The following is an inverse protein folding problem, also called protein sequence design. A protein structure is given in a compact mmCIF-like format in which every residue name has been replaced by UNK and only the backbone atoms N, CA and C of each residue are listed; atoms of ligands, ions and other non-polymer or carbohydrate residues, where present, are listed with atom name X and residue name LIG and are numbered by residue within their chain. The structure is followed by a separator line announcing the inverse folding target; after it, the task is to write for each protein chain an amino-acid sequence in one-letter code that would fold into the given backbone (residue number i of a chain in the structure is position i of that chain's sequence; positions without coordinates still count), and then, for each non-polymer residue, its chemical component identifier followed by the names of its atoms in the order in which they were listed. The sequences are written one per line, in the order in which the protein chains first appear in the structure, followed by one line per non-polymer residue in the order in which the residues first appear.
data_IF_041244104733
#
_entry.id   IF_041244104733
#
_cell.length_a   1.000
_cell.length_b   1.000
_cell.length_c   1.000
_cell.angle_alpha   90.00
_cell.angle_beta   90.00
_cell.angle_gamma   90.00
#
_symmetry.space_group_name_H-M   'P 1'
#
loop_
_entity.id
_entity.type
_entity.pdbx_description
1 polymer ?
#
# COMPACT_ATOMS: atom_id res chain seq x y z
N UNK A 1 21.16 -20.62 -20.30
CA UNK A 1 21.24 -19.53 -20.85
C UNK A 1 21.75 -18.51 -21.80
N UNK A 2 22.67 -18.50 -21.40
CA UNK A 2 23.83 -17.80 -22.63
C UNK A 2 23.47 -18.59 -23.70
N UNK A 3 23.49 -19.92 -24.14
CA UNK A 3 23.56 -20.86 -25.44
C UNK A 3 21.92 -20.14 -26.21
N UNK A 4 20.82 -20.05 -25.01
CA UNK A 4 19.51 -19.96 -25.73
C UNK A 4 19.59 -18.16 -26.41
N UNK A 5 20.39 -17.51 -25.44
CA UNK A 5 20.60 -16.08 -25.73
C UNK A 5 21.31 -15.74 -27.11
N UNK A 6 22.09 -16.63 -27.32
CA UNK A 6 23.06 -16.60 -28.85
C UNK A 6 21.99 -16.71 -29.60
N UNK A 7 20.67 -17.70 -29.51
CA UNK A 7 19.82 -18.21 -30.49
C UNK A 7 18.75 -17.06 -30.56
N UNK A 8 18.25 -16.38 -29.24
CA UNK A 8 17.62 -15.31 -29.01
C UNK A 8 17.61 -14.50 -28.35
N UNK A 9 18.53 -12.80 -28.90
CA UNK A 9 18.15 -12.17 -28.00
C UNK A 9 17.18 -11.49 -27.44
N UNK A 10 16.28 -12.09 -27.78
CA UNK A 10 15.40 -10.96 -26.65
C UNK A 10 14.97 -12.13 -25.49
N UNK A 11 15.48 -12.99 -25.69
CA UNK A 11 15.06 -14.15 -24.26
C UNK A 11 14.98 -13.33 -22.72
N UNK A 12 14.27 -12.64 -21.76
CA UNK A 12 14.31 -12.12 -20.88
C UNK A 12 15.43 -12.80 -19.49
N UNK A 13 16.13 -12.19 -18.67
CA UNK A 13 16.42 -12.87 -17.41
C UNK A 13 15.08 -13.33 -17.00
N UNK A 14 15.72 -14.72 -16.51
CA UNK A 14 15.23 -15.89 -15.80
C UNK A 14 14.75 -15.22 -14.56
N UNK A 15 14.96 -14.52 -13.99
CA UNK A 15 15.21 -13.93 -12.65
C UNK A 15 15.88 -12.41 -12.36
N UNK A 16 15.02 -11.51 -11.51
CA UNK A 16 15.83 -10.32 -11.37
C UNK A 16 16.42 -10.12 -9.54
N UNK A 17 16.32 -11.54 -8.88
CA UNK A 17 17.10 -11.51 -7.59
C UNK A 17 17.43 -13.02 -7.29
N UNK A 18 19.05 -12.93 -6.89
CA UNK A 18 19.74 -13.85 -7.09
C UNK A 18 19.77 -14.47 -5.65
N UNK A 19 19.59 -15.42 -4.92
CA UNK A 19 19.96 -15.52 -3.29
C UNK A 19 21.19 -16.91 -3.50
N UNK A 20 22.57 -16.27 -2.37
CA UNK A 20 23.90 -16.86 -2.45
C UNK A 20 23.69 -17.03 -0.89
N UNK A 21 24.05 -18.72 -0.97
CA UNK A 21 24.56 -18.96 0.35
C UNK A 21 25.81 -19.94 0.45
N UNK A 22 26.76 -19.55 1.51
CA UNK A 22 28.13 -19.54 1.02
C UNK A 22 28.68 -19.71 2.38
N UNK A 23 29.20 -20.47 2.72
CA UNK A 23 30.39 -20.72 3.80
C UNK A 23 31.72 -21.60 3.73
N UNK A 24 32.42 -20.88 3.93
CA UNK A 24 33.77 -21.30 3.24
C UNK A 24 34.84 -21.46 4.83
N UNK A 25 35.07 -22.98 4.84
CA UNK A 25 35.90 -22.95 5.70
C UNK A 25 37.58 -22.70 5.26
N UNK A 26 37.53 -20.99 5.13
CA UNK A 26 38.99 -20.95 4.59
C UNK A 26 39.93 -21.12 5.70
N UNK A 27 41.06 -21.66 5.62
CA UNK A 27 42.25 -21.83 6.69
C UNK A 27 42.56 -20.17 6.77
N UNK A 28 42.06 -19.93 7.84
CA UNK A 28 42.90 -18.28 8.59
C UNK A 28 44.80 -18.11 8.29
N UNK A 29 44.53 -19.26 8.35
CA UNK A 29 46.49 -18.73 7.79
C UNK A 29 47.34 -19.63 6.71
N UNK A 30 47.79 -19.10 5.80
CA UNK A 30 48.58 -19.56 5.15
C UNK A 30 50.23 -19.47 5.17
N UNK A 31 50.60 -20.63 5.34
CA UNK A 31 51.87 -20.92 6.15
C UNK A 31 51.79 -20.61 7.79
N UNK A 32 52.33 -19.42 8.04
CA UNK A 32 52.35 -18.83 9.65
C UNK A 32 51.65 -17.56 9.54
N UNK A 33 51.06 -16.99 8.37
CA UNK A 33 50.32 -15.93 8.49
C UNK A 33 48.91 -15.74 8.47
N UNK A 34 48.55 -14.83 9.55
CA UNK A 34 47.13 -15.46 9.40
C UNK A 34 46.62 -14.10 8.71
N UNK A 35 45.25 -14.93 7.79
CA UNK A 35 44.63 -13.45 7.16
C UNK A 35 42.98 -13.72 7.47
N UNK A 36 42.49 -12.36 7.24
CA UNK A 36 40.84 -12.68 6.96
C UNK A 36 40.43 -12.10 5.44
N UNK A 37 39.29 -12.83 5.52
CA UNK A 37 38.76 -12.75 4.07
C UNK A 37 37.63 -12.09 4.42
N UNK A 38 37.50 -10.97 3.12
CA UNK A 38 36.52 -9.72 3.00
C UNK A 38 35.56 -9.82 2.05
N UNK A 39 34.16 -9.72 1.93
CA UNK A 39 33.75 -9.43 0.85
C UNK A 39 33.45 -8.04 0.53
N UNK A 40 34.17 -8.30 -0.90
CA UNK A 40 34.10 -6.74 -1.66
C UNK A 40 33.20 -6.82 -2.62
N UNK A 41 32.35 -5.45 -2.88
CA UNK A 41 31.59 -5.55 -4.00
C UNK A 41 32.24 -4.84 -5.31
N UNK A 42 32.33 -5.32 -6.57
CA UNK A 42 33.29 -4.82 -7.53
C UNK A 42 32.38 -3.56 -8.30
N UNK A 43 31.09 -3.06 -7.95
CA UNK A 43 30.52 -2.13 -8.36
C UNK A 43 29.47 -2.47 -9.62
N UNK A 44 29.34 -3.55 -9.81
CA UNK A 44 28.81 -4.46 -11.04
C UNK A 44 27.77 -5.34 -10.59
N UNK A 45 26.02 -5.72 -10.80
CA UNK A 45 25.33 -6.38 -10.35
C UNK A 45 24.21 -6.74 -11.69
N UNK A 46 24.58 -8.06 -12.37
CA UNK A 46 23.63 -8.54 -13.64
C UNK A 46 22.53 -8.37 -13.37
N UNK A 47 22.05 -8.83 -12.32
CA UNK A 47 20.34 -9.28 -11.78
C UNK A 47 20.30 -7.86 -10.86
N UNK A 48 18.68 -7.12 -10.54
CA UNK A 48 17.97 -6.22 -10.01
C UNK A 48 18.64 -6.06 -8.53
N UNK A 49 19.25 -7.17 -7.81
CA UNK A 49 19.78 -7.29 -6.73
C UNK A 49 20.04 -8.59 -6.46
N UNK A 50 21.27 -8.68 -5.26
CA UNK A 50 21.58 -9.94 -5.23
C UNK A 50 21.90 -10.05 -3.39
N UNK A 51 21.45 -10.57 -3.26
CA UNK A 51 21.10 -11.50 -1.94
C UNK A 51 22.39 -12.33 -1.37
N UNK A 52 22.83 -11.86 -0.40
CA UNK A 52 24.24 -12.93 0.01
C UNK A 52 24.37 -13.24 1.14
N UNK A 53 24.49 -14.28 1.94
CA UNK A 53 24.95 -14.50 2.82
C UNK A 53 25.77 -15.61 3.06
N UNK A 54 26.58 -15.25 3.84
CA UNK A 54 27.96 -15.91 3.93
C UNK A 54 28.43 -15.59 5.60
N UNK A 55 29.35 -16.88 5.80
CA UNK A 55 30.35 -16.68 6.52
C UNK A 55 31.77 -16.95 6.25
N UNK A 56 32.95 -15.90 6.10
CA UNK A 56 33.68 -16.50 5.07
C UNK A 56 35.05 -16.72 6.37
N UNK A 57 34.80 -16.77 7.46
CA UNK A 57 35.88 -16.60 8.32
C UNK A 57 35.17 -17.94 9.18
N UNK A 58 34.66 -18.82 9.44
CA UNK A 58 34.39 -19.89 10.07
C UNK A 58 34.07 -19.13 11.82
N UNK A 59 33.33 -17.95 11.89
CA UNK A 59 32.80 -17.49 13.03
C UNK A 59 31.81 -18.16 13.75
N UNK A 60 31.11 -18.50 13.03
CA UNK A 60 29.93 -19.19 13.09
C UNK A 60 28.81 -18.26 13.11
N UNK A 61 28.96 -16.98 12.70
CA UNK A 61 28.25 -15.51 12.42
C UNK A 61 27.74 -15.41 11.18
N UNK A 62 26.69 -15.58 10.49
CA UNK A 62 26.14 -15.02 9.01
C UNK A 62 25.93 -13.58 9.00
N UNK A 63 26.37 -13.32 7.68
CA UNK A 63 26.34 -11.85 7.54
C UNK A 63 25.52 -11.76 6.35
N UNK A 64 24.86 -11.03 6.44
CA UNK A 64 23.97 -10.58 4.68
C UNK A 64 24.49 -9.47 3.88
N UNK A 65 24.57 -9.41 2.68
CA UNK A 65 25.00 -8.37 2.01
C UNK A 65 23.58 -8.46 0.89
N UNK A 66 23.60 -6.96 0.22
CA UNK A 66 22.83 -6.82 -0.55
C UNK A 66 23.47 -5.87 -1.38
N UNK A 67 23.85 -6.36 -3.03
CA UNK A 67 23.81 -5.60 -3.90
C UNK A 67 22.76 -5.37 -4.68
N UNK A 68 22.67 -3.98 -5.09
CA UNK A 68 20.94 -3.82 -5.80
C UNK A 68 21.41 -2.29 -6.78
N UNK A 69 20.63 -2.54 -7.78
CA UNK A 69 20.14 -1.46 -8.58
C UNK A 69 19.96 -0.16 -8.08
N UNK A 70 20.30 0.60 -7.57
CA UNK A 70 19.77 1.81 -7.54
C UNK A 70 19.02 2.62 -8.09
N UNK A 71 18.73 2.39 -9.43
CA UNK A 71 17.51 2.65 -10.56
C UNK A 71 16.41 2.05 -9.81
N UNK A 72 16.14 1.14 -9.34
CA UNK A 72 15.09 0.32 -9.11
C UNK A 72 14.70 -0.07 -7.59
N UNK A 73 15.90 0.00 -7.02
CA UNK A 73 15.38 0.32 -4.96
C UNK A 73 16.50 1.35 -4.27
N UNK A 74 15.73 2.06 -3.51
CA UNK A 74 16.23 2.81 -2.54
C UNK A 74 16.67 2.03 -1.36
N UNK A 75 17.50 2.57 -0.22
CA UNK A 75 17.88 2.19 1.11
C UNK A 75 16.83 1.80 2.01
N UNK A 76 15.90 2.22 1.58
CA UNK A 76 14.90 2.27 3.07
C UNK A 76 14.11 0.61 2.09
N UNK A 77 13.83 0.55 1.05
CA UNK A 77 13.49 -0.89 0.52
C UNK A 77 14.21 -2.21 1.02
N UNK A 78 15.42 -1.88 0.78
CA UNK A 78 16.23 -2.84 1.43
C UNK A 78 16.21 -3.11 2.84
N UNK A 79 16.00 -1.89 3.08
CA UNK A 79 15.82 -2.17 4.96
C UNK A 79 14.72 -3.20 5.18
N UNK A 80 13.46 -2.80 4.39
CA UNK A 80 12.33 -3.56 5.15
C UNK A 80 12.65 -5.06 4.34
N UNK A 81 13.06 -5.19 3.42
CA UNK A 81 13.22 -6.66 2.78
C UNK A 81 14.45 -7.36 3.80
N UNK A 82 15.04 -6.16 4.29
CA UNK A 82 15.95 -7.47 5.29
C UNK A 82 15.29 -8.07 6.33
N UNK A 83 14.64 -7.14 6.58
CA UNK A 83 13.57 -6.91 8.01
C UNK A 83 12.39 -8.31 7.82
N UNK A 84 12.08 -8.20 6.77
CA UNK A 84 11.24 -9.73 6.46
C UNK A 84 11.79 -11.10 6.44
N UNK A 85 13.28 -10.88 5.60
CA UNK A 85 14.14 -11.89 5.66
C UNK A 85 14.20 -12.46 7.07
N UNK A 86 14.65 -11.75 8.38
CA UNK A 86 15.16 -12.40 9.25
C UNK A 86 13.85 -12.42 10.24
N UNK A 87 12.81 -11.76 9.73
CA UNK A 87 10.98 -12.29 10.78
C UNK A 87 10.73 -13.69 9.90
N UNK A 88 11.49 -13.76 8.77
CA UNK A 88 10.85 -15.32 8.66
C UNK A 88 12.26 -16.45 9.18
N UNK A 89 13.20 -15.58 9.26
CA UNK A 89 14.52 -16.61 9.98
C UNK A 89 13.94 -17.12 11.33
N UNK A 90 13.37 -15.91 12.06
CA UNK A 90 13.26 -16.10 13.13
C UNK A 90 11.81 -17.20 13.53
N UNK A 91 11.29 -16.82 12.60
CA UNK A 91 9.79 -17.81 12.55
C UNK A 91 10.47 -19.48 12.34
N UNK A 92 11.18 -19.84 11.51
CA UNK A 92 11.73 -21.16 11.08
C UNK A 92 12.55 -21.60 12.13
N UNK A 93 13.54 -20.50 12.72
CA UNK A 93 13.84 -21.40 13.70
C UNK A 93 13.40 -21.74 15.43
N UNK A 94 12.46 -20.87 16.06
CA UNK A 94 11.16 -20.90 16.53
C UNK A 94 10.53 -22.08 16.35
N UNK A 95 10.27 -22.33 15.31
CA UNK A 95 9.10 -23.64 15.25
C UNK A 95 10.09 -24.44 14.00
N UNK A 96 10.53 -25.56 14.24
CA UNK A 96 11.07 -27.01 13.40
C UNK A 96 10.01 -27.01 12.11
N UNK A 97 8.59 -27.04 12.79
CA UNK A 97 7.48 -27.80 11.53
C UNK A 97 7.39 -26.52 11.40
N UNK A 98 7.08 -25.07 11.24
CA UNK A 98 6.06 -24.61 10.83
C UNK A 98 5.91 -24.69 9.37
N UNK A 99 4.77 -24.79 8.92
CA UNK A 99 4.11 -25.05 7.26
C UNK A 99 4.20 -23.49 6.40
N UNK A 100 4.80 -23.55 5.32
CA UNK A 100 4.99 -22.14 4.34
C UNK A 100 4.00 -21.32 4.58
N UNK A 101 2.90 -22.05 4.66
CA UNK A 101 1.07 -21.32 4.88
C UNK A 101 1.62 -20.35 5.80
N UNK A 102 1.72 -20.87 7.09
CA UNK A 102 1.98 -20.21 8.28
C UNK A 102 2.97 -19.20 9.00
N UNK A 103 3.88 -19.19 7.57
CA UNK A 103 5.21 -17.63 7.93
C UNK A 103 4.53 -16.94 7.35
N UNK A 104 4.21 -15.78 8.57
CA UNK A 104 4.35 -14.33 8.33
C UNK A 104 5.50 -13.63 7.40
N UNK A 105 5.42 -13.13 6.55
CA UNK A 105 5.90 -12.41 5.70
C UNK A 105 5.89 -10.71 6.23
N UNK A 106 4.91 -9.99 6.45
CA UNK A 106 4.91 -9.15 7.40
C UNK A 106 5.23 -9.20 8.36
N UNK A 107 6.58 -7.83 8.94
CA UNK A 107 6.87 -7.83 10.23
C UNK A 107 5.26 -7.63 11.18
N UNK A 108 5.95 -7.47 12.91
CA UNK A 108 4.67 -7.23 13.39
C UNK A 108 4.46 -6.01 13.36
N UNK A 109 5.48 -4.72 13.31
CA UNK A 109 5.20 -3.25 12.91
C UNK A 109 5.21 -2.69 11.69
N UNK A 110 5.23 -3.47 10.62
CA UNK A 110 4.50 -3.47 9.55
C UNK A 110 2.85 -3.67 9.18
N UNK A 111 2.32 -5.15 10.17
CA UNK A 111 1.27 -5.21 10.56
C UNK A 111 0.44 -4.63 11.26
N UNK A 112 0.55 -4.06 12.61
CA UNK A 112 0.35 -2.93 13.11
C UNK A 112 -0.33 -1.77 12.48
N UNK A 113 0.83 -1.38 11.55
CA UNK A 113 0.92 -0.10 10.42
C UNK A 113 -0.55 -0.17 9.32
N UNK A 114 -0.55 -1.24 9.01
CA UNK A 114 -1.71 -1.44 7.90
C UNK A 114 -3.01 -1.46 8.50
N UNK A 115 -2.58 -2.75 9.72
CA UNK A 115 -4.60 -2.75 10.07
C UNK A 115 -4.56 -1.54 11.44
N UNK A 116 -4.00 -1.36 11.39
CA UNK A 116 -4.36 -0.19 12.76
C UNK A 116 -4.09 1.41 12.41
N UNK A 117 -2.90 1.72 11.96
CA UNK A 117 -2.44 3.18 11.74
C UNK A 117 -3.47 3.79 10.49
N UNK A 118 -3.50 2.74 9.22
CA UNK A 118 -4.10 2.97 8.20
C UNK A 118 -5.52 2.90 8.09
N UNK A 119 -5.68 2.68 9.57
CA UNK A 119 -7.14 2.77 9.52
C UNK A 119 -7.85 3.05 10.92
N UNK A 120 -7.18 4.51 11.08
CA UNK A 120 -7.13 5.29 12.34
C UNK A 120 -8.09 6.12 11.33
N UNK A 121 -9.34 6.68 10.57
CA UNK A 121 -9.70 6.96 10.08
C UNK A 121 -10.72 7.78 10.62
N UNK A 122 -10.97 7.08 12.16
CA UNK A 122 -12.03 7.82 13.19
C UNK A 122 -12.01 9.47 13.27
N UNK A 123 -13.14 9.97 12.93
CA UNK A 123 -13.56 11.46 13.10
C UNK A 123 -14.47 11.46 14.06
N UNK A 124 -14.26 12.55 14.83
CA UNK A 124 -15.37 12.81 15.63
C UNK A 124 -16.32 14.08 15.14
N UNK A 125 -17.25 13.08 15.25
CA UNK A 125 -18.73 14.38 14.48
C UNK A 125 -19.67 14.43 15.57
N UNK A 126 -20.49 14.90 15.61
CA UNK A 126 -21.84 15.08 16.77
C UNK A 126 -23.03 14.04 15.84
N UNK A 127 -22.86 12.62 16.19
CA UNK A 127 -23.88 11.73 15.88
C UNK A 127 -25.26 12.10 15.89
N UNK A 128 -25.55 12.68 16.66
CA UNK A 128 -27.31 13.20 17.01
C UNK A 128 -27.12 14.63 15.93
N UNK A 129 -26.85 15.00 14.82
CA UNK A 129 -27.01 15.83 13.62
C UNK A 129 -26.86 14.89 12.43
N UNK A 130 -28.38 15.11 12.07
CA UNK A 130 -28.52 14.65 10.70
C UNK A 130 -27.60 15.21 9.37
N UNK A 131 -26.96 14.37 8.87
CA UNK A 131 -26.12 14.93 7.69
C UNK A 131 -26.40 16.11 7.00
N UNK A 132 -28.31 16.63 6.98
CA UNK A 132 -28.22 17.26 6.15
C UNK A 132 -27.89 18.61 6.67
N UNK A 133 -28.37 18.82 7.79
CA UNK A 133 -27.98 20.12 9.03
C UNK A 133 -26.37 20.51 8.55
N UNK A 134 -25.22 19.49 8.51
CA UNK A 134 -23.80 19.62 7.90
C UNK A 134 -24.00 20.14 6.56
N UNK A 135 -24.90 19.97 5.30
CA UNK A 135 -24.76 20.24 4.27
C UNK A 135 -25.88 21.81 4.48
N UNK A 136 -26.45 21.88 5.07
CA UNK A 136 -27.23 23.19 5.03
C UNK A 136 -26.16 24.35 5.46
N UNK A 137 -25.85 23.90 6.64
CA UNK A 137 -24.50 24.90 7.26
C UNK A 137 -23.42 25.33 6.38
N UNK A 138 -22.84 24.04 5.10
CA UNK A 138 -22.00 24.72 4.33
C UNK A 138 -22.73 25.33 3.02
N UNK A 139 -23.64 25.27 2.52
CA UNK A 139 -24.73 26.50 2.09
C UNK A 139 -24.38 27.87 2.74
N UNK A 140 -24.68 28.42 3.94
CA UNK A 140 -24.85 29.26 4.48
C UNK A 140 -23.85 30.00 4.34
N UNK A 141 -22.70 28.96 5.09
CA UNK A 141 -21.16 29.58 5.07
C UNK A 141 -20.49 30.02 3.72
N UNK A 142 -20.59 28.86 2.42
CA UNK A 142 -20.02 29.33 1.34
C UNK A 142 -20.93 28.64 0.35
N UNK A 143 -22.40 29.48 -0.06
CA UNK A 143 -23.24 29.68 -1.14
C UNK A 143 -22.60 29.57 -2.82
N UNK A 144 -21.78 30.43 -3.01
CA UNK A 144 -21.14 30.41 -4.44
C UNK A 144 -19.95 29.58 -4.55
N UNK A 145 -19.59 28.33 -3.66
CA UNK A 145 -18.42 27.82 -3.94
C UNK A 145 -19.05 26.56 -5.02
N UNK A 146 -18.53 25.86 -5.43
CA UNK A 146 -18.89 24.59 -6.65
C UNK A 146 -18.97 23.90 -5.35
N UNK A 147 -20.16 23.23 -5.58
CA UNK A 147 -20.84 21.87 -4.78
C UNK A 147 -20.21 20.31 -5.61
N UNK A 148 -20.59 20.78 -6.65
CA UNK A 148 -20.64 18.97 -8.04
C UNK A 148 -19.56 20.09 -8.71
N UNK A 149 -19.34 18.76 -9.88
CA UNK A 149 -18.54 19.08 -11.15
C UNK A 149 -19.11 17.50 -11.63
N UNK A 150 -19.71 18.42 -12.71
CA UNK A 150 -20.18 16.94 -13.28
C UNK A 150 -19.86 17.22 -15.16
N UNK A 151 -19.02 16.19 -15.37
CA UNK A 151 -18.65 16.82 -17.02
C UNK A 151 -18.59 18.19 -17.06
N UNK A 152 -17.99 19.35 -18.40
CA UNK A 152 -18.02 20.42 -17.88
C UNK A 152 -19.28 21.48 -17.41
N UNK A 153 -19.60 21.36 -16.47
CA UNK A 153 -20.79 22.09 -16.00
C UNK A 153 -20.36 21.98 -14.42
N UNK A 154 -20.66 22.87 -13.61
CA UNK A 154 -20.80 23.00 -12.41
C UNK A 154 -21.87 23.43 -11.83
N UNK A 155 -22.23 23.49 -10.32
CA UNK A 155 -23.21 23.94 -9.93
C UNK A 155 -22.66 24.01 -8.14
N UNK A 156 -23.28 25.46 -7.94
CA UNK A 156 -22.94 25.95 -6.79
C UNK A 156 -23.81 25.28 -5.11
N UNK A 157 -23.45 25.69 -4.49
CA UNK A 157 -24.23 24.93 -2.83
C UNK A 157 -25.48 25.50 -3.27
N UNK A 158 -25.75 27.00 -3.27
CA UNK A 158 -26.74 27.45 -3.67
C UNK A 158 -27.40 26.69 -4.41
N UNK A 159 -27.42 26.55 -5.62
CA UNK A 159 -27.91 26.08 -6.63
C UNK A 159 -28.19 25.09 -6.22
N UNK A 160 -27.41 23.99 -5.75
CA UNK A 160 -28.44 22.54 -5.55
C UNK A 160 -28.86 22.50 -4.07
N UNK A 161 -28.62 23.58 -3.17
CA UNK A 161 -29.59 23.77 -1.82
C UNK A 161 -31.58 24.12 -2.32
N UNK A 162 -30.99 24.85 -3.16
CA UNK A 162 -32.22 25.58 -4.01
C UNK A 162 -33.47 24.43 -4.72
N UNK A 163 -32.57 23.71 -5.60
CA UNK A 163 -33.21 22.75 -6.36
C UNK A 163 -33.81 21.49 -5.56
N UNK A 164 -32.60 21.05 -4.86
CA UNK A 164 -33.36 19.73 -3.92
C UNK A 164 -34.10 20.33 -2.56
N UNK A 165 -34.24 21.72 -2.27
CA UNK A 165 -35.57 21.95 -1.24
C UNK A 165 -36.91 22.10 -2.51
N UNK A 166 -36.40 22.57 -3.77
CA UNK A 166 -37.86 22.68 -4.33
C UNK A 166 -38.59 21.23 -4.70
N UNK A 167 -38.01 20.11 -4.89
CA UNK A 167 -38.07 18.54 -5.09
C UNK A 167 -38.33 17.84 -3.51
N UNK A 168 -37.93 18.37 -2.78
CA UNK A 168 -38.74 17.77 -1.36
C UNK A 168 -39.79 18.18 -0.99
N UNK A 169 -39.95 19.75 -1.25
CA UNK A 169 -41.37 20.19 -1.35
C UNK A 169 -42.77 19.59 -2.47
N UNK A 170 -42.46 19.21 -3.54
CA UNK A 170 -42.88 18.37 -4.46
C UNK A 170 -42.82 16.91 -3.94
N UNK A 171 -42.04 16.28 -3.24
CA UNK A 171 -42.21 14.79 -2.71
C UNK A 171 -43.38 14.90 -1.11
N UNK A 172 -42.87 16.20 -0.36
CA UNK A 172 -43.82 16.25 0.72
C UNK A 172 -45.31 16.59 0.42
N UNK A 173 -45.62 17.40 -0.85
CA UNK A 173 -46.83 17.48 -0.98
C UNK A 173 -47.72 16.30 -1.60
N UNK A 174 -46.82 15.40 -2.21
CA UNK A 174 -47.34 14.02 -2.75
C UNK A 174 -47.24 12.73 -1.62
N UNK A 175 -47.29 13.31 -0.58
CA UNK A 175 -47.42 12.54 0.78
C UNK A 175 -46.25 11.82 1.83
N UNK A 176 -44.97 12.23 0.87
CA UNK A 176 -43.93 11.32 1.54
C UNK A 176 -43.47 12.00 2.78
N UNK A 177 -43.64 11.47 4.12
CA UNK A 177 -43.18 12.01 5.37
C UNK A 177 -41.89 11.40 5.70
N UNK A 178 -41.73 11.31 7.21
CA UNK A 178 -40.30 10.20 7.85
C UNK A 178 -40.90 8.91 7.56
N UNK A 179 -39.60 8.37 7.58
CA UNK A 179 -39.68 6.89 7.49
C UNK A 179 -40.03 6.53 5.79
N UNK A 180 -40.47 7.13 4.56
CA UNK A 180 -41.35 6.82 3.97
C UNK A 180 -40.00 6.47 3.31
N UNK A 181 -40.00 5.20 2.46
CA UNK A 181 -38.76 4.92 1.53
C UNK A 181 -39.04 4.98 0.15
N UNK A 182 -38.69 5.95 -0.59
CA UNK A 182 -38.39 6.78 -1.45
C UNK A 182 -37.36 6.33 -2.59
N UNK A 183 -38.06 5.32 -3.91
CA UNK A 183 -36.96 5.09 -4.79
C UNK A 183 -36.39 6.19 -5.71
N UNK A 184 -35.11 6.19 -5.96
CA UNK A 184 -34.52 6.90 -6.62
C UNK A 184 -33.73 6.12 -8.30
N UNK A 185 -34.17 6.68 -9.27
CA UNK A 185 -34.32 6.18 -10.46
C UNK A 185 -33.49 6.91 -11.71
N UNK A 186 -32.28 7.66 -11.26
CA UNK A 186 -31.47 8.43 -12.35
C UNK A 186 -30.24 7.99 -12.74
N UNK A 187 -29.95 8.93 -13.95
CA UNK A 187 -28.15 8.61 -14.43
C UNK A 187 -27.44 9.39 -13.37
N UNK A 188 -26.24 8.83 -13.35
CA UNK A 188 -25.47 9.54 -12.70
C UNK A 188 -24.92 10.94 -13.15
N UNK A 189 -25.66 11.94 -12.61
CA UNK A 189 -26.01 13.28 -12.74
C UNK A 189 -26.01 14.74 -11.85
N UNK A 190 -26.51 15.92 -11.89
CA UNK A 190 -27.22 16.89 -11.10
C UNK A 190 -28.18 16.24 -10.30
N UNK A 191 -28.90 15.64 -10.96
CA UNK A 191 -30.00 14.81 -10.62
C UNK A 191 -30.00 13.75 -9.58
N UNK A 192 -29.21 13.33 -10.20
CA UNK A 192 -28.89 12.05 -8.44
C UNK A 192 -28.33 12.77 -6.88
N UNK A 193 -27.75 13.79 -6.95
CA UNK A 193 -27.50 14.59 -5.81
C UNK A 193 -28.74 15.18 -5.22
N UNK A 194 -29.35 15.78 -6.33
CA UNK A 194 -31.02 16.58 -6.02
C UNK A 194 -31.46 15.75 -5.25
N UNK A 195 -31.75 14.80 -5.73
CA UNK A 195 -32.71 13.59 -5.06
C UNK A 195 -32.42 13.16 -4.38
N UNK A 196 -31.28 12.62 -3.66
CA UNK A 196 -30.42 12.46 -2.52
C UNK A 196 -30.70 13.23 -1.24
N UNK A 197 -30.49 14.44 -1.57
CA UNK A 197 -30.72 15.90 -0.62
C UNK A 197 -32.30 15.99 -1.08
N UNK A 198 -32.83 16.11 -1.27
CA UNK A 198 -34.21 16.42 -1.54
C UNK A 198 -34.95 14.85 -0.11
N UNK A 199 -34.76 14.43 -0.35
CA UNK A 199 -35.05 12.86 0.47
C UNK A 199 -34.60 13.05 1.59
N UNK A 200 -33.89 13.73 1.94
CA UNK A 200 -33.01 13.68 2.86
C UNK A 200 -33.55 14.87 3.99
N UNK A 201 -34.21 16.07 2.81
CA UNK A 201 -34.89 17.34 3.70
C UNK A 201 -36.43 17.04 4.31
#
# INVERSE_FOLDING_TARGET
LEELRKKDSNIPNLYNILLSYQITNAQQTEGNIPYETEWTFNGCCAENMDIQIYDLNDTGSLNIAYDYKTSIYNSKDIEKIHKRIINIINQVVLKENIGLKDIEIVTPEEKEKLIIDFNKTELEYDKNIPFIKYFEKQVEETPENIAIVFEYKNMTYRELNEKANSLAYELRKNGVTNNTVVGILVERSFEMLISMLAVLK
#
